data_IF_298952873474
#
_entry.id   IF_298952873474
#
_cell.length_a   1.000
_cell.length_b   1.000
_cell.length_c   1.000
_cell.angle_alpha   90.00
_cell.angle_beta   90.00
_cell.angle_gamma   90.00
#
_symmetry.space_group_name_H-M   'P 1'
#
loop_
_entity.id
_entity.type
_entity.pdbx_description
1 polymer ?
#
# COMPACT_ATOMS: atom_id res chain seq x y z
N UNK A 1 -17.70 -9.83 21.75
CA UNK A 1 -16.44 -10.16 22.23
C UNK A 1 -15.54 -10.34 21.13
N UNK A 2 -15.60 -10.75 19.64
CA UNK A 2 -15.42 -11.05 18.53
C UNK A 2 -14.68 -9.76 17.74
N UNK A 3 -15.26 -8.48 18.21
CA UNK A 3 -14.44 -7.53 17.51
C UNK A 3 -13.38 -6.78 18.60
N UNK A 4 -13.24 -7.44 19.78
CA UNK A 4 -12.09 -6.63 20.84
C UNK A 4 -10.95 -6.21 20.11
N UNK A 5 -10.08 -7.42 19.28
CA UNK A 5 -9.31 -7.35 19.18
C UNK A 5 -8.71 -6.57 18.17
N UNK A 6 -10.05 -6.42 17.03
CA UNK A 6 -9.73 -5.32 15.96
C UNK A 6 -9.94 -3.49 16.50
N UNK A 7 -11.16 -3.77 17.52
CA UNK A 7 -11.10 -2.44 17.88
C UNK A 7 -9.73 -2.10 18.74
N UNK A 8 -9.17 -2.87 19.50
CA UNK A 8 -7.60 -2.23 20.10
C UNK A 8 -6.77 -1.62 18.93
N UNK A 9 -6.53 -2.71 17.86
CA UNK A 9 -5.93 -2.97 17.11
C UNK A 9 -6.09 -1.05 16.13
N UNK A 10 -7.19 -0.68 15.91
CA UNK A 10 -7.81 0.53 15.38
C UNK A 10 -7.26 1.69 16.60
N UNK A 11 -7.47 1.69 17.63
CA UNK A 11 -7.47 2.49 18.61
C UNK A 11 -5.75 2.77 18.84
N UNK A 12 -5.16 1.51 18.32
CA UNK A 12 -3.35 2.17 19.11
C UNK A 12 -3.01 2.51 17.25
N UNK A 13 -3.45 1.80 16.88
CA UNK A 13 -3.68 2.86 15.33
C UNK A 13 -3.42 4.13 15.28
N UNK A 14 -4.70 4.67 15.73
CA UNK A 14 -4.88 5.93 15.80
C UNK A 14 -3.87 6.82 16.73
N UNK A 15 -3.66 5.72 17.77
CA UNK A 15 -3.04 7.26 18.98
C UNK A 15 -1.21 6.46 18.45
N UNK A 16 -0.95 6.48 17.56
CA UNK A 16 0.51 5.84 17.04
C UNK A 16 1.27 4.52 18.01
N UNK A 17 0.83 3.98 18.78
CA UNK A 17 1.32 2.96 19.43
C UNK A 17 1.37 1.67 18.44
N UNK A 18 0.63 1.74 17.46
CA UNK A 18 1.23 0.48 16.45
C UNK A 18 2.78 1.11 15.90
N UNK A 19 3.37 0.25 17.19
CA UNK A 19 5.06 0.17 16.89
C UNK A 19 5.17 0.20 15.52
N UNK A 20 6.64 1.05 14.88
CA UNK A 20 7.61 0.85 13.91
C UNK A 20 7.75 -0.44 13.42
N UNK A 21 7.55 -1.13 12.43
CA UNK A 21 8.02 -2.31 12.19
C UNK A 21 9.18 -2.76 12.55
N UNK A 22 9.60 -3.89 13.30
CA UNK A 22 10.97 -4.36 13.85
C UNK A 22 11.94 -5.05 12.37
N UNK A 23 12.52 -4.04 11.85
CA UNK A 23 13.41 -5.25 10.96
C UNK A 23 13.07 -6.42 11.29
N UNK A 24 13.60 -7.11 12.17
CA UNK A 24 12.80 -8.44 12.25
C UNK A 24 11.65 -8.77 11.51
N UNK A 25 10.96 -8.07 11.05
CA UNK A 25 9.62 -9.15 11.42
C UNK A 25 8.60 -9.65 12.46
N UNK A 26 9.14 -9.23 13.29
CA UNK A 26 8.34 -9.34 14.80
C UNK A 26 7.53 -8.24 15.49
N UNK A 27 6.28 -7.89 14.80
CA UNK A 27 5.87 -6.98 15.88
C UNK A 27 5.82 -7.31 17.36
N UNK A 28 6.48 -6.18 17.99
CA UNK A 28 6.08 -6.48 19.50
C UNK A 28 4.72 -5.26 19.73
N UNK A 29 3.73 -6.41 19.81
CA UNK A 29 2.37 -5.82 20.64
C UNK A 29 3.13 -5.18 21.76
N UNK A 30 2.90 -4.09 21.65
CA UNK A 30 2.84 -3.39 23.61
C UNK A 30 1.49 -3.83 24.16
N UNK A 31 1.79 -4.98 25.12
CA UNK A 31 0.31 -4.85 25.48
C UNK A 31 -0.27 -4.16 26.71
N UNK A 32 -1.41 -3.53 26.71
CA UNK A 32 -1.90 -3.14 27.37
C UNK A 32 -1.16 -2.72 28.92
N UNK A 33 -0.44 -3.50 29.20
CA UNK A 33 0.27 -3.03 30.15
C UNK A 33 1.06 -2.22 31.07
N UNK A 34 1.41 -1.43 29.54
CA UNK A 34 2.22 0.11 30.09
C UNK A 34 0.75 1.24 29.77
N UNK A 35 -0.21 0.89 28.97
CA UNK A 35 -1.64 1.72 29.69
C UNK A 35 -2.71 1.78 30.96
N UNK A 36 -2.29 0.29 31.36
CA UNK A 36 -3.14 0.56 32.55
C UNK A 36 -2.40 1.34 33.99
N UNK A 37 -1.70 1.92 33.57
CA UNK A 37 -1.45 2.80 34.77
C UNK A 37 -1.38 4.18 34.45
N UNK A 38 -2.05 4.90 33.39
CA UNK A 38 -2.16 5.54 32.88
C UNK A 38 -3.09 6.10 33.22
N UNK A 39 -3.59 7.67 34.11
CA UNK A 39 -4.79 8.43 33.98
C UNK A 39 -5.61 8.71 33.03
N UNK A 40 -4.44 8.58 31.34
CA UNK A 40 -4.94 9.15 30.21
C UNK A 40 -5.49 8.22 29.32
N UNK A 41 -6.67 7.28 29.73
CA UNK A 41 -6.96 6.01 29.04
C UNK A 41 -8.07 6.73 27.74
N UNK A 42 -8.21 6.27 27.13
CA UNK A 42 -8.75 6.11 25.80
C UNK A 42 -10.09 4.71 25.67
N UNK A 43 -11.20 4.72 25.69
CA UNK A 43 -11.93 3.94 25.97
C UNK A 43 -13.16 3.75 24.94
N UNK A 44 -13.50 2.81 24.34
CA UNK A 44 -14.55 2.91 22.96
C UNK A 44 -15.68 1.88 24.26
N UNK A 45 -16.15 2.84 24.10
CA UNK A 45 -17.77 2.52 24.97
C UNK A 45 -19.30 3.67 25.05
N UNK A 46 -19.85 3.08 25.37
CA UNK A 46 -20.99 4.08 25.89
C UNK A 46 -20.70 4.85 26.83
N UNK A 47 -21.07 6.16 27.10
CA UNK A 47 -20.31 7.50 28.36
C UNK A 47 -20.64 6.83 29.49
N UNK A 48 -22.44 5.74 29.92
CA UNK A 48 -21.92 5.63 31.08
C UNK A 48 -21.35 4.32 31.52
N UNK A 49 -21.21 3.60 30.61
CA UNK A 49 -19.88 2.38 30.72
C UNK A 49 -18.54 3.06 31.21
N UNK A 50 -18.20 4.39 30.94
CA UNK A 50 -16.70 4.61 30.93
C UNK A 50 -16.22 5.03 32.53
N UNK A 51 -15.30 4.15 32.98
CA UNK A 51 -14.48 4.53 34.37
C UNK A 51 -14.11 5.54 34.70
N UNK A 52 -14.19 6.14 35.85
CA UNK A 52 -13.90 7.44 36.05
C UNK A 52 -12.59 7.81 35.77
N UNK A 53 -11.55 7.42 35.65
CA UNK A 53 -10.28 7.72 34.72
C UNK A 53 -10.38 7.65 33.06
N UNK A 54 -10.92 7.12 32.61
CA UNK A 54 -11.26 7.59 31.15
C UNK A 54 -11.10 8.91 30.61
N UNK A 55 -10.51 9.28 29.85
CA UNK A 55 -9.97 10.81 29.71
C UNK A 55 -10.20 11.08 28.38
N UNK A 56 -10.54 9.86 27.53
CA UNK A 56 -11.67 9.79 26.40
C UNK A 56 -11.93 8.41 26.26
N UNK A 57 -13.82 9.31 25.35
CA UNK A 57 -14.47 8.29 25.33
C UNK A 57 -14.99 8.06 23.98
N UNK A 58 -14.65 7.25 23.08
CA UNK A 58 -15.68 7.30 21.42
C UNK A 58 -16.61 6.57 21.57
N UNK A 59 -17.49 6.90 21.66
CA UNK A 59 -18.96 6.39 21.54
C UNK A 59 -18.81 5.67 20.11
N UNK A 60 -19.23 4.05 20.51
CA UNK A 60 -19.55 3.11 19.82
C UNK A 60 -21.50 3.70 18.91
N UNK A 61 -21.11 3.27 17.63
CA UNK A 61 -22.42 3.49 16.96
C UNK A 61 -23.67 2.49 16.66
N UNK A 62 -22.76 1.21 16.91
CA UNK A 62 -23.48 -0.27 16.57
C UNK A 62 -22.85 -0.70 15.49
N UNK A 63 -22.12 -0.30 14.81
CA UNK A 63 -21.54 -1.08 13.26
C UNK A 63 -20.68 -2.61 13.62
N UNK A 64 -20.50 -2.75 14.87
CA UNK A 64 -19.92 -4.28 15.05
C UNK A 64 -21.05 -4.95 15.58
N UNK A 65 -22.52 -4.62 16.29
CA UNK A 65 -23.69 -5.47 16.79
C UNK A 65 -23.53 -6.19 16.34
N UNK A 66 -24.24 -7.63 16.45
CA UNK A 66 -24.49 -8.63 15.17
C UNK A 66 -25.77 -8.37 14.36
N UNK A 67 -26.72 -7.59 14.65
CA UNK A 67 -27.79 -7.70 13.85
C UNK A 67 -27.47 -6.28 12.79
N UNK A 68 -25.90 -5.71 12.81
CA UNK A 68 -25.89 -4.60 11.77
C UNK A 68 -24.38 -5.32 10.74
N UNK A 69 -23.67 -5.73 11.40
CA UNK A 69 -22.13 -6.19 10.80
C UNK A 69 -22.63 -7.26 9.68
N UNK A 70 -21.89 -7.49 8.58
CA UNK A 70 -22.39 -7.72 7.49
C UNK A 70 -24.01 -7.72 6.39
N UNK A 71 -24.40 -6.72 7.09
CA UNK A 71 -26.02 -6.35 6.42
C UNK A 71 -25.92 -4.96 6.03
N UNK A 72 -26.63 -4.73 5.10
CA UNK A 72 -26.90 -3.52 4.59
C UNK A 72 -26.81 -1.78 5.42
N UNK A 73 -27.15 -2.75 7.02
CA UNK A 73 -27.35 -1.26 7.74
C UNK A 73 -26.10 -0.73 8.29
N UNK A 74 -24.73 -1.45 7.99
CA UNK A 74 -23.49 -1.61 7.70
C UNK A 74 -22.47 -0.64 7.20
N UNK A 75 -23.54 -0.42 6.08
CA UNK A 75 -22.90 0.39 5.19
C UNK A 75 -23.30 1.57 5.18
N UNK A 76 -21.85 3.02 4.83
CA UNK A 76 -22.71 4.39 5.00
C UNK A 76 -23.40 4.59 4.14
N UNK A 77 -24.27 5.96 4.28
CA UNK A 77 -25.27 6.51 3.39
C UNK A 77 -24.47 7.66 3.16
N UNK A 78 -24.64 7.75 1.74
CA UNK A 78 -24.34 9.34 1.01
C UNK A 78 -25.55 10.80 1.17
N UNK A 79 -25.23 11.38 1.39
CA UNK A 79 -24.20 12.35 1.31
C UNK A 79 -23.61 11.71 3.02
N UNK A 80 -22.00 11.36 3.18
CA UNK A 80 -21.38 11.64 4.40
C UNK A 80 -21.42 12.99 5.45
N UNK A 81 -21.94 12.82 6.86
CA UNK A 81 -21.65 13.37 7.45
C UNK A 81 -20.34 14.75 7.51
N UNK A 82 -19.72 15.55 8.36
CA UNK A 82 -19.27 15.75 8.63
C UNK A 82 -18.22 16.28 10.13
N UNK A 83 -17.05 16.12 10.57
CA UNK A 83 -16.36 16.30 11.86
C UNK A 83 -15.53 16.91 11.36
N UNK A 84 -15.36 17.91 12.00
CA UNK A 84 -14.07 18.95 11.74
C UNK A 84 -13.09 19.22 10.38
N UNK A 85 -14.23 19.03 9.84
CA UNK A 85 -13.90 19.06 8.44
C UNK A 85 -13.28 17.76 7.49
N UNK A 86 -13.39 16.94 8.08
CA UNK A 86 -13.11 15.54 7.52
C UNK A 86 -15.02 14.73 7.61
N UNK A 87 -14.89 13.74 6.20
CA UNK A 87 -15.93 12.86 5.56
C UNK A 87 -15.94 11.80 6.97
N UNK A 88 -17.42 11.77 7.90
CA UNK A 88 -17.55 11.00 8.90
C UNK A 88 -18.58 9.63 8.49
N UNK A 89 -17.92 8.35 8.22
CA UNK A 89 -18.53 6.77 8.21
C UNK A 89 -19.88 7.32 8.91
N UNK A 90 -19.69 6.91 10.44
CA UNK A 90 -20.49 6.31 11.21
C UNK A 90 -20.65 7.01 12.56
N UNK A 91 -21.61 7.54 13.45
CA UNK A 91 -21.74 8.05 14.76
C UNK A 91 -22.11 9.60 14.33
N UNK A 92 -21.90 10.58 14.91
CA UNK A 92 -22.32 11.82 15.25
C UNK A 92 -21.59 12.64 15.05
N UNK A 93 -21.83 13.97 14.23
CA UNK A 93 -20.66 15.16 14.26
C UNK A 93 -20.43 15.73 15.42
N UNK A 94 -20.33 15.06 16.72
CA UNK A 94 -20.41 15.90 18.28
C UNK A 94 -19.68 16.02 19.02
N UNK A 95 -19.16 16.41 20.17
CA UNK A 95 -18.26 16.18 21.52
C UNK A 95 -19.15 16.86 22.30
N UNK A 96 -18.59 16.41 23.21
CA UNK A 96 -18.86 16.95 24.92
C UNK A 96 -17.61 16.29 25.33
N UNK A 97 -17.78 17.75 26.51
CA UNK A 97 -16.42 17.67 27.43
C UNK A 97 -16.73 18.25 28.85
N UNK A 98 -16.83 16.99 30.23
CA UNK A 98 -17.67 17.28 30.85
C UNK A 98 -15.76 17.04 32.38
N UNK A 99 -15.96 18.09 33.26
CA UNK A 99 -14.93 18.04 34.19
C UNK A 99 -15.53 16.83 35.19
N UNK A 100 -14.69 15.89 35.70
CA UNK A 100 -14.28 15.03 36.44
C UNK A 100 -13.07 14.98 37.31
N UNK A 101 -13.21 14.31 38.43
CA UNK A 101 -12.08 14.61 39.88
C UNK A 101 -10.31 14.08 38.62
N UNK A 102 -10.12 13.67 37.77
CA UNK A 102 -9.52 13.06 36.87
C UNK A 102 -8.95 14.38 35.85
N UNK A 103 -9.63 15.40 36.26
CA UNK A 103 -9.14 16.78 34.66
C UNK A 103 -10.45 16.15 33.25
N UNK A 104 -10.49 16.90 32.35
CA UNK A 104 -11.62 17.15 31.71
C UNK A 104 -11.78 15.79 30.99
N UNK A 105 -12.48 14.95 31.18
CA UNK A 105 -13.14 14.10 29.79
C UNK A 105 -13.85 15.01 28.65
N UNK A 106 -13.30 13.86 27.39
CA UNK A 106 -13.92 14.60 26.26
C UNK A 106 -14.87 12.60 25.97
N UNK A 107 -15.52 13.08 25.43
CA UNK A 107 -16.47 12.38 24.87
C UNK A 107 -17.07 12.89 23.04
N UNK A 108 -16.91 11.54 22.29
CA UNK A 108 -16.67 11.66 20.91
C UNK A 108 -17.64 11.23 20.13
N UNK A 109 -18.72 11.49 19.83
CA UNK A 109 -20.03 10.81 19.18
C UNK A 109 -19.28 10.34 17.70
N UNK A 110 -18.43 11.01 17.41
CA UNK A 110 -18.06 10.28 15.85
C UNK A 110 -17.29 9.07 15.75
N UNK A 111 -17.75 8.16 15.62
CA UNK A 111 -17.41 6.10 15.61
C UNK A 111 -16.10 6.40 14.92
N UNK A 112 -14.78 7.25 15.11
CA UNK A 112 -13.49 6.97 14.43
C UNK A 112 -13.02 5.75 14.12
N UNK A 113 -13.46 4.94 15.38
CA UNK A 113 -13.17 3.17 15.59
C UNK A 113 -13.64 2.27 14.27
N UNK A 114 -14.76 2.69 14.65
CA UNK A 114 -15.86 1.81 12.85
C UNK A 114 -15.59 2.69 11.65
N UNK A 115 -15.41 3.47 11.41
CA UNK A 115 -14.80 4.67 10.50
C UNK A 115 -13.69 4.09 10.04
N UNK A 116 -12.36 3.59 10.81
CA UNK A 116 -11.34 3.63 10.36
C UNK A 116 -11.49 1.89 10.20
N UNK A 117 -11.92 1.27 11.11
CA UNK A 117 -12.26 -0.02 10.81
C UNK A 117 -12.79 -0.44 9.43
N UNK A 118 -13.79 0.39 8.75
CA UNK A 118 -14.43 0.25 7.45
C UNK A 118 -13.41 0.39 6.38
N UNK A 119 -12.28 1.22 6.42
CA UNK A 119 -11.46 1.89 5.86
C UNK A 119 -10.47 0.89 5.73
N UNK A 120 -9.80 0.54 6.78
CA UNK A 120 -8.60 -0.32 6.95
C UNK A 120 -8.84 -1.91 6.81
N UNK A 121 -9.93 -2.50 6.75
CA UNK A 121 -10.02 -3.51 6.70
C UNK A 121 -11.13 -3.98 5.19
N UNK A 122 -10.83 -2.74 4.68
CA UNK A 122 -12.06 -3.09 2.70
C UNK A 122 -13.03 -3.48 3.29
N UNK A 123 -13.74 -3.39 4.34
CA UNK A 123 -15.08 -3.98 4.38
C UNK A 123 -15.95 -3.88 3.56
N UNK A 124 -15.75 -2.82 2.75
CA UNK A 124 -16.72 -2.57 1.37
C UNK A 124 -16.70 -3.50 0.57
N UNK A 125 -15.49 -3.88 0.00
CA UNK A 125 -15.05 -4.96 -0.85
C UNK A 125 -15.31 -6.35 -0.38
N UNK A 126 -15.69 -6.80 0.70
CA UNK A 126 -15.94 -8.10 1.30
C UNK A 126 -17.07 -8.03 0.86
N UNK A 127 -18.16 -6.80 1.53
CA UNK A 127 -19.44 -6.91 1.39
C UNK A 127 -19.92 -6.98 -0.02
N UNK A 128 -19.34 -6.41 -0.86
CA UNK A 128 -19.37 -6.08 -2.30
C UNK A 128 -18.86 -6.73 -3.32
N UNK A 129 -18.48 -7.91 -2.33
CA UNK A 129 -17.66 -9.18 -3.12
C UNK A 129 -18.14 -9.51 -4.65
N UNK A 130 -19.66 -9.45 -5.08
CA UNK A 130 -19.90 -10.03 -6.45
C UNK A 130 -19.27 -8.29 -7.67
N UNK A 131 -19.38 -7.39 -7.03
CA UNK A 131 -18.40 -6.33 -8.36
C UNK A 131 -17.32 -6.23 -8.24
N UNK A 132 -16.67 -7.19 -9.23
CA UNK A 132 -15.65 -7.05 -10.03
C UNK A 132 -15.38 -6.93 -11.45
N UNK A 133 -14.03 -6.48 -11.58
CA UNK A 133 -14.05 -6.16 -12.81
C UNK A 133 -13.62 -7.05 -13.61
N UNK A 134 -13.10 -6.67 -14.77
CA UNK A 134 -12.75 -8.38 -15.88
C UNK A 134 -11.58 -9.29 -15.52
N UNK A 135 -10.62 -8.58 -14.24
CA UNK A 135 -9.53 -9.18 -13.54
C UNK A 135 -10.31 -9.46 -12.44
N UNK A 136 -11.22 -9.64 -11.66
CA UNK A 136 -11.40 -9.76 -10.48
C UNK A 136 -11.32 -8.84 -9.44
N UNK A 137 -10.83 -7.45 -9.99
CA UNK A 137 -10.89 -6.69 -8.60
C UNK A 137 -11.54 -5.72 -8.46
N UNK A 138 -11.56 -5.49 -7.15
CA UNK A 138 -12.68 -4.37 -7.16
C UNK A 138 -12.52 -3.21 -7.72
N UNK A 139 -13.29 -2.14 -8.27
CA UNK A 139 -13.05 -0.90 -8.87
C UNK A 139 -13.15 0.28 -7.99
N UNK A 140 -11.97 0.67 -8.02
CA UNK A 140 -11.72 1.90 -7.40
C UNK A 140 -12.87 3.14 -7.14
N UNK A 141 -13.41 3.78 -8.30
CA UNK A 141 -14.22 4.13 -8.76
C UNK A 141 -15.59 3.85 -8.61
N UNK A 142 -15.79 1.91 -7.42
CA UNK A 142 -16.90 1.90 -7.06
C UNK A 142 -17.24 2.27 -5.61
N UNK A 143 -15.52 2.53 -4.98
CA UNK A 143 -15.66 2.43 -3.56
C UNK A 143 -16.31 3.62 -2.65
N UNK A 144 -16.82 3.69 -1.45
CA UNK A 144 -17.28 5.08 -1.40
C UNK A 144 -16.70 6.08 -0.51
N UNK A 145 -15.26 5.90 -0.86
CA UNK A 145 -14.33 6.86 -0.69
C UNK A 145 -13.88 7.54 -1.87
N UNK A 146 -13.65 7.31 -3.25
CA UNK A 146 -14.18 7.96 -4.64
C UNK A 146 -15.56 8.17 -4.62
N UNK A 147 -17.03 7.83 -4.72
CA UNK A 147 -18.10 8.26 -4.70
C UNK A 147 -18.48 9.35 -3.52
N UNK A 148 -18.05 9.51 -2.24
CA UNK A 148 -17.74 10.86 -1.16
C UNK A 148 -16.72 11.70 -1.62
N UNK A 149 -15.74 11.61 -2.24
CA UNK A 149 -14.48 12.34 -3.12
C UNK A 149 -13.50 12.59 -1.91
N UNK A 150 -13.24 11.94 -1.06
CA UNK A 150 -12.02 11.65 -0.54
C UNK A 150 -10.99 10.48 -0.71
N UNK A 151 -11.18 10.23 -1.52
CA UNK A 151 -10.17 8.84 -1.97
C UNK A 151 -8.73 9.01 -1.66
N UNK A 152 -8.15 10.45 -2.28
CA UNK A 152 -7.32 11.24 -2.19
C UNK A 152 -6.20 11.78 -0.80
N UNK A 153 -7.67 11.39 0.14
CA UNK A 153 -7.46 11.88 1.42
C UNK A 153 -6.66 10.39 2.23
N UNK A 154 -5.79 10.60 3.00
CA UNK A 154 -5.72 9.62 4.24
C UNK A 154 -6.39 10.01 5.10
N UNK A 155 -7.74 9.48 5.25
CA UNK A 155 -8.80 10.18 5.68
C UNK A 155 -8.68 9.47 7.38
N UNK A 156 -8.39 8.02 7.72
CA UNK A 156 -7.43 7.89 9.18
C UNK A 156 -6.46 8.58 9.73
N UNK A 157 -5.72 8.51 8.84
CA UNK A 157 -4.48 9.81 9.26
C UNK A 157 -4.67 11.33 9.77
N UNK A 158 -5.93 11.11 9.01
CA UNK A 158 -6.31 12.76 9.61
C UNK A 158 -7.51 12.73 10.97
N UNK A 159 -8.04 11.55 10.84
CA UNK A 159 -8.71 11.24 12.15
C UNK A 159 -7.56 10.83 13.06
N UNK A 160 -6.74 10.00 13.02
CA UNK A 160 -5.59 10.01 14.14
C UNK A 160 -4.74 11.46 14.47
N UNK A 161 -4.76 12.27 13.43
CA UNK A 161 -4.30 13.66 14.00
C UNK A 161 -5.02 14.80 14.77
N UNK A 162 -6.25 14.52 14.21
CA UNK A 162 -7.08 15.29 15.07
C UNK A 162 -7.82 14.80 16.73
N UNK A 163 -7.76 13.53 16.33
CA UNK A 163 -7.96 12.74 17.53
C UNK A 163 -6.59 13.23 18.86
N UNK A 164 -5.40 13.30 18.40
CA UNK A 164 -4.38 13.77 19.01
C UNK A 164 -4.49 15.25 19.75
N UNK A 165 -4.88 15.73 18.44
CA UNK A 165 -4.70 17.60 18.70
C UNK A 165 -5.83 17.70 19.87
N UNK A 166 -7.03 17.13 20.21
CA UNK A 166 -8.01 17.36 20.70
C UNK A 166 -7.13 16.76 22.41
N UNK A 167 -6.82 15.84 22.45
CA UNK A 167 -6.78 14.78 23.55
C UNK A 167 -5.40 16.33 24.24
N UNK A 168 -4.68 16.55 23.30
CA UNK A 168 -3.50 17.96 23.98
C UNK A 168 -4.68 18.77 24.26
N UNK A 169 -5.20 19.44 23.72
CA UNK A 169 -6.08 20.02 24.12
C UNK A 169 -6.79 20.18 25.45
N UNK A 170 -7.08 18.87 26.19
CA UNK A 170 -7.52 18.62 27.02
C UNK A 170 -6.89 18.06 28.07
N UNK A 171 -5.43 18.59 27.67
CA UNK A 171 -3.96 18.47 28.60
C UNK A 171 -3.59 16.98 28.67
N UNK A 172 -3.39 16.01 27.81
CA UNK A 172 -3.33 14.83 27.80
C UNK A 172 -1.84 14.73 27.30
N UNK A 173 -0.68 13.71 27.50
CA UNK A 173 0.88 14.14 26.84
C UNK A 173 0.72 12.95 25.85
N UNK A 174 0.25 13.51 24.31
CA UNK A 174 0.22 12.75 23.51
C UNK A 174 1.43 13.22 22.37
N UNK A 175 1.94 12.20 21.45
CA UNK A 175 3.00 13.01 20.75
C UNK A 175 1.98 13.49 19.58
N UNK A 176 2.56 14.70 18.95
CA UNK A 176 1.85 14.68 17.38
C UNK A 176 2.14 13.99 16.40
N UNK A 177 1.82 13.65 15.18
CA UNK A 177 2.23 13.29 14.35
C UNK A 177 3.20 14.11 13.59
N UNK A 178 4.43 14.02 13.52
CA UNK A 178 5.62 14.83 12.81
C UNK A 178 5.65 14.62 11.45
N UNK A 179 5.45 15.10 10.54
CA UNK A 179 5.67 15.34 9.27
C UNK A 179 7.17 14.10 9.22
N UNK A 180 6.93 13.71 7.94
CA UNK A 180 7.94 12.89 7.97
C UNK A 180 8.03 11.11 6.75
N UNK A 181 8.68 11.02 6.26
CA UNK A 181 8.06 8.94 5.57
C UNK A 181 8.43 8.18 6.66
N UNK A 182 7.81 7.57 7.25
CA UNK A 182 8.78 6.43 8.30
C UNK A 182 9.49 5.26 6.97
N UNK A 183 9.24 5.35 5.89
CA UNK A 183 10.16 4.33 4.88
C UNK A 183 9.11 5.18 2.98
N UNK A 184 10.21 4.70 2.06
CA UNK A 184 10.31 4.62 0.93
C UNK A 184 9.95 3.48 0.68
N UNK A 185 9.08 2.78 -0.61
CA UNK A 185 9.32 1.46 -1.42
C UNK A 185 9.80 2.17 -2.50
N UNK A 186 11.04 1.73 -3.80
CA UNK A 186 10.80 1.88 -5.11
C UNK A 186 10.49 0.56 -5.44
N UNK A 187 9.40 0.38 -5.94
CA UNK A 187 9.22 -0.85 -6.50
C UNK A 187 8.78 -0.94 -8.28
N UNK A 188 9.43 -2.23 -8.55
CA UNK A 188 9.18 -2.66 -10.04
C UNK A 188 8.28 -3.79 -9.87
N UNK A 189 7.71 -4.26 -11.10
CA UNK A 189 7.41 -5.57 -11.25
C UNK A 189 7.73 -5.91 -12.46
N UNK A 190 8.53 -6.68 -12.58
CA UNK A 190 9.10 -7.61 -14.09
C UNK A 190 7.79 -8.14 -14.82
N UNK A 191 7.10 -7.98 -14.98
CA UNK A 191 5.91 -8.27 -16.40
C UNK A 191 6.58 -8.75 -17.32
N UNK A 192 7.28 -7.79 -18.09
CA UNK A 192 8.03 -7.54 -19.28
C UNK A 192 9.43 -7.29 -19.07
N UNK A 193 10.14 -8.24 -18.71
CA UNK A 193 11.62 -7.40 -18.18
C UNK A 193 12.23 -7.70 -19.73
N UNK A 194 12.06 -7.95 -21.05
CA UNK A 194 12.62 -8.12 -21.99
C UNK A 194 11.88 -7.46 -23.20
N UNK A 195 12.03 -7.27 -23.90
CA UNK A 195 11.20 -6.81 -25.64
C UNK A 195 10.96 -8.30 -26.12
N UNK A 196 12.35 -8.93 -26.24
CA UNK A 196 12.46 -10.01 -27.26
C UNK A 196 13.27 -11.00 -26.74
N UNK A 197 12.81 -12.43 -26.58
CA UNK A 197 13.94 -13.44 -26.31
C UNK A 197 13.59 -15.10 -27.20
N UNK A 198 14.34 -15.50 -27.31
CA UNK A 198 14.50 -16.75 -28.37
C UNK A 198 14.30 -16.63 -29.21
N UNK A 199 14.08 -18.00 -30.34
CA UNK A 199 13.61 -18.18 -31.34
C UNK A 199 12.40 -17.77 -31.54
N UNK A 200 11.24 -17.94 -31.05
CA UNK A 200 9.62 -17.92 -31.14
C UNK A 200 9.78 -16.02 -31.58
N UNK A 201 10.76 -15.36 -29.82
CA UNK A 201 10.92 -13.66 -30.07
C UNK A 201 11.09 -13.45 -31.48
N UNK A 202 12.26 -14.07 -31.61
CA UNK A 202 12.99 -13.22 -33.13
C UNK A 202 11.78 -13.68 -34.45
N UNK A 203 11.23 -14.93 -34.48
CA UNK A 203 10.25 -14.60 -35.63
C UNK A 203 9.06 -13.90 -35.77
N UNK A 204 8.52 -13.33 -34.07
CA UNK A 204 7.22 -12.58 -34.03
C UNK A 204 7.77 -11.27 -34.34
N UNK A 205 9.23 -10.58 -34.10
CA UNK A 205 9.68 -9.59 -34.51
C UNK A 205 9.97 -9.20 -36.08
N UNK A 206 10.16 -10.42 -36.61
CA UNK A 206 10.35 -10.70 -38.08
C UNK A 206 9.18 -10.45 -38.91
N UNK A 207 8.75 -11.51 -38.56
CA UNK A 207 6.78 -11.93 -39.39
C UNK A 207 5.94 -10.94 -39.11
N UNK A 208 6.02 -10.43 -37.47
CA UNK A 208 4.58 -9.78 -37.33
C UNK A 208 4.59 -8.40 -36.82
N UNK A 209 5.91 -7.98 -36.36
CA UNK A 209 6.83 -6.63 -35.86
C UNK A 209 7.55 -5.94 -37.31
N UNK A 210 7.21 -6.94 -38.16
CA UNK A 210 8.41 -6.46 -39.48
C UNK A 210 9.69 -5.61 -39.40
N UNK A 211 10.30 -6.18 -38.45
CA UNK A 211 11.68 -5.64 -38.03
C UNK A 211 12.96 -6.01 -39.21
N UNK A 212 13.84 -4.97 -39.43
CA UNK A 212 14.53 -5.30 -40.20
C UNK A 212 15.51 -6.85 -39.28
N UNK A 213 15.94 -7.59 -39.84
CA UNK A 213 16.54 -9.37 -39.38
C UNK A 213 17.92 -8.68 -38.64
N UNK A 214 18.59 -7.38 -38.77
CA UNK A 214 19.88 -7.01 -37.85
C UNK A 214 18.90 -6.54 -36.76
N UNK A 215 18.01 -5.59 -36.57
CA UNK A 215 17.01 -5.06 -35.37
C UNK A 215 16.71 -6.56 -34.50
N UNK A 216 16.11 -7.17 -35.15
CA UNK A 216 15.02 -8.28 -34.52
C UNK A 216 16.12 -8.96 -34.25
N UNK A 217 17.50 -9.62 -34.46
CA UNK A 217 18.47 -10.36 -33.90
C UNK A 217 19.14 -9.85 -32.55
N UNK A 218 19.29 -8.15 -32.93
CA UNK A 218 19.92 -7.46 -31.47
C UNK A 218 19.39 -7.38 -30.61
N UNK A 219 17.62 -7.57 -30.64
CA UNK A 219 15.98 -7.24 -29.52
C UNK A 219 16.43 -8.26 -28.76
N UNK A 220 16.92 -9.69 -29.50
CA UNK A 220 16.65 -11.04 -29.20
C UNK A 220 18.17 -11.90 -28.70
N UNK A 221 18.65 -11.47 -29.38
CA UNK A 221 20.30 -12.48 -28.67
C UNK A 221 20.91 -11.72 -28.40
N UNK A 222 21.38 -10.19 -28.30
CA UNK A 222 22.15 -9.93 -27.93
C UNK A 222 22.24 -9.48 -26.47
N UNK A 223 23.11 -8.66 -25.71
CA UNK A 223 23.29 -8.63 -24.66
C UNK A 223 22.02 -7.93 -23.86
N UNK A 224 21.35 -7.93 -22.55
CA UNK A 224 20.73 -7.22 -21.99
C UNK A 224 20.37 -6.22 -21.90
N UNK A 225 21.56 -5.04 -22.26
CA UNK A 225 21.67 -3.59 -22.04
C UNK A 225 21.21 -3.12 -23.68
N UNK A 226 21.51 -4.13 -24.58
CA UNK A 226 21.01 -3.31 -26.31
C UNK A 226 19.80 -4.32 -26.29
N UNK A 227 18.40 -4.69 -25.19
CA UNK A 227 17.21 -4.40 -25.02
C UNK A 227 16.47 -3.53 -25.20
N UNK A 228 15.28 -2.99 -26.38
CA UNK A 228 14.61 -1.96 -26.02
C UNK A 228 13.88 -1.60 -24.63
N UNK A 229 13.53 -2.80 -23.55
CA UNK A 229 13.23 -2.84 -22.13
C UNK A 229 14.59 -2.40 -21.40
N UNK A 230 15.71 -2.61 -21.80
CA UNK A 230 16.51 -2.52 -20.61
C UNK A 230 16.69 -1.04 -19.93
N UNK A 231 16.22 -0.52 -19.38
CA UNK A 231 15.70 0.86 -18.31
C UNK A 231 16.55 0.71 -17.16
N UNK A 232 16.69 -0.62 -16.60
CA UNK A 232 17.43 -1.08 -15.36
C UNK A 232 18.88 -0.31 -14.70
N UNK A 233 19.68 -0.03 -15.74
CA UNK A 233 20.85 0.77 -14.74
C UNK A 233 20.44 1.95 -14.64
N UNK A 234 20.16 2.99 -15.43
CA UNK A 234 19.68 4.11 -15.44
C UNK A 234 18.63 4.62 -13.99
N UNK A 235 17.26 3.67 -13.78
CA UNK A 235 16.37 3.94 -13.11
C UNK A 235 17.32 3.29 -11.47
N UNK A 236 17.92 2.44 -11.65
CA UNK A 236 18.64 1.41 -10.34
C UNK A 236 19.42 2.73 -9.73
N UNK A 237 20.18 3.39 -10.75
CA UNK A 237 21.01 4.69 -10.33
C UNK A 237 20.22 5.59 -9.58
N UNK A 238 18.87 6.06 -10.01
CA UNK A 238 18.22 6.91 -9.70
C UNK A 238 17.89 6.50 -8.12
N UNK A 239 17.20 5.01 -7.62
CA UNK A 239 17.14 4.97 -7.03
C UNK A 239 17.81 5.01 -5.97
N UNK A 240 19.32 4.36 -6.00
CA UNK A 240 20.60 4.58 -5.01
C UNK A 240 21.09 5.86 -4.54
N UNK A 241 20.61 7.00 -5.68
CA UNK A 241 20.84 8.40 -5.35
C UNK A 241 19.57 8.60 -4.48
N UNK A 242 18.52 8.07 -4.39
CA UNK A 242 17.12 8.65 -3.62
C UNK A 242 17.72 7.87 -2.29
N UNK A 243 18.03 6.45 -1.90
CA UNK A 243 18.49 6.11 -1.15
C UNK A 243 19.52 6.78 -0.36
N UNK A 244 20.39 7.36 -1.02
CA UNK A 244 21.43 8.25 -0.34
C UNK A 244 21.33 9.62 0.09
N UNK A 245 20.37 10.37 -0.37
CA UNK A 245 19.81 11.76 -0.08
C UNK A 245 18.74 11.96 0.43
N UNK A 246 17.97 10.40 0.93
CA UNK A 246 16.69 10.98 1.92
C UNK A 246 17.13 10.54 3.36
N UNK A 247 16.86 11.11 4.35
CA UNK A 247 16.96 11.24 5.69
C UNK A 247 16.09 9.92 6.01
N UNK A 248 14.89 9.80 5.44
CA UNK A 248 13.89 8.05 5.45
C UNK A 248 14.55 6.81 4.69
N UNK A 249 14.58 5.74 5.64
CA UNK A 249 14.62 4.83 5.13
C UNK A 249 14.00 4.23 3.50
N UNK A 250 14.90 3.97 2.76
CA UNK A 250 14.58 4.17 0.66
C UNK A 250 14.76 2.58 0.78
N UNK A 251 14.26 2.25 -0.14
CA UNK A 251 13.70 -0.08 -0.46
C UNK A 251 13.65 0.25 -1.88
N UNK A 252 14.59 -0.54 -2.45
CA UNK A 252 13.78 -0.82 -3.94
C UNK A 252 13.76 -2.61 -4.09
N UNK A 253 13.02 -2.72 -4.68
CA UNK A 253 12.35 -3.88 -4.89
C UNK A 253 11.66 -4.34 -5.86
N UNK A 254 12.09 -5.84 -6.76
CA UNK A 254 11.86 -5.85 -7.59
C UNK A 254 10.45 -7.45 -7.34
N UNK A 255 9.80 -7.20 -7.95
CA UNK A 255 8.78 -8.49 -8.04
C UNK A 255 8.78 -9.23 -9.39
N UNK A 256 9.50 -10.70 -9.23
CA UNK A 256 9.07 -11.63 -9.93
C UNK A 256 7.84 -12.29 -10.15
N UNK A 257 7.60 -12.25 -11.18
CA UNK A 257 6.76 -14.02 -11.98
C UNK A 257 7.37 -14.95 -11.61
N UNK A 258 6.52 -16.14 -11.50
CA UNK A 258 7.08 -17.47 -12.01
C UNK A 258 5.99 -17.86 -12.87
N UNK A 259 5.99 -19.14 -14.10
CA UNK A 259 5.62 -19.46 -14.86
C UNK A 259 4.26 -19.50 -14.62
N UNK A 260 3.29 -19.20 -15.27
CA UNK A 260 1.84 -19.05 -15.18
C UNK A 260 1.09 -19.84 -16.20
N UNK A 261 0.21 -20.69 -16.24
CA UNK A 261 -0.59 -21.54 -17.45
C UNK A 261 -1.58 -20.38 -17.67
N UNK A 262 -1.69 -19.23 -17.43
CA UNK A 262 -2.97 -18.24 -17.92
C UNK A 262 -2.50 -16.98 -18.92
N UNK A 263 -3.66 -17.05 -19.72
CA UNK A 263 -3.35 -16.53 -21.04
C UNK A 263 -2.24 -14.82 -20.51
N UNK A 264 -3.21 -14.54 -19.46
CA UNK A 264 -2.50 -12.45 -19.38
C UNK A 264 -1.46 -12.64 -18.37
N UNK A 265 -0.48 -13.55 -18.03
CA UNK A 265 0.14 -13.25 -17.18
C UNK A 265 1.49 -13.63 -18.07
N UNK A 266 1.09 -13.74 -19.45
CA UNK A 266 2.22 -14.04 -20.41
C UNK A 266 3.07 -12.30 -20.75
N UNK A 267 4.65 -12.43 -20.67
CA UNK A 267 5.69 -13.39 -21.32
C UNK A 267 5.89 -14.68 -20.14
N UNK A 268 5.45 -15.82 -20.20
CA UNK A 268 6.11 -16.69 -19.40
C UNK A 268 8.52 -16.58 -19.20
N UNK A 269 8.69 -16.14 -18.09
CA UNK A 269 10.34 -15.99 -18.39
C UNK A 269 10.63 -16.86 -17.22
N UNK A 270 12.29 -17.54 -17.12
CA UNK A 270 12.73 -18.16 -15.93
C UNK A 270 13.97 -16.98 -15.55
N UNK A 271 14.36 -17.26 -14.45
CA UNK A 271 15.79 -16.36 -14.22
C UNK A 271 17.01 -17.12 -14.73
N UNK A 272 16.76 -18.29 -15.59
CA UNK A 272 17.97 -19.00 -16.30
C UNK A 272 18.51 -17.86 -17.31
N UNK A 273 16.69 -17.38 -17.98
CA UNK A 273 16.97 -16.74 -19.23
C UNK A 273 18.76 -15.57 -18.93
N UNK A 274 19.25 -15.51 -20.10
CA UNK A 274 20.82 -15.25 -19.96
C UNK A 274 20.21 -13.29 -19.59
N UNK A 275 19.05 -12.73 -20.43
CA UNK A 275 18.81 -11.25 -20.20
C UNK A 275 18.36 -11.03 -18.35
N UNK A 276 17.48 -12.18 -17.61
CA UNK A 276 17.34 -11.67 -16.57
C UNK A 276 18.44 -12.14 -15.34
N UNK A 277 19.49 -13.33 -15.92
CA UNK A 277 20.31 -12.85 -14.77
C UNK A 277 21.93 -12.19 -15.41
N UNK A 278 21.33 -11.44 -16.42
CA UNK A 278 21.99 -10.14 -16.09
C UNK A 278 21.15 -9.03 -15.36
N UNK A 279 19.92 -9.00 -15.63
CA UNK A 279 19.27 -7.78 -14.79
C UNK A 279 18.95 -8.33 -13.26
N UNK A 280 19.33 -9.45 -12.77
CA UNK A 280 19.90 -9.88 -11.61
C UNK A 280 20.82 -9.15 -11.24
N UNK A 281 21.99 -9.91 -11.66
CA UNK A 281 23.35 -9.25 -11.25
C UNK A 281 23.46 -8.22 -11.07
N UNK A 282 22.84 -7.13 -11.79
CA UNK A 282 22.42 -5.52 -11.36
C UNK A 282 22.00 -5.33 -10.24
N UNK A 283 20.77 -5.97 -10.12
CA UNK A 283 19.89 -5.22 -8.87
C UNK A 283 20.75 -6.18 -7.72
N UNK A 284 21.40 -7.38 -7.52
CA UNK A 284 21.96 -7.42 -6.83
C UNK A 284 23.13 -6.55 -5.85
N UNK A 285 24.05 -5.90 -7.16
CA UNK A 285 24.62 -5.22 -6.64
C UNK A 285 24.26 -3.64 -6.27
N UNK A 286 23.25 -3.20 -7.03
CA UNK A 286 22.29 -2.35 -6.05
C UNK A 286 21.71 -2.53 -4.97
N UNK A 287 21.64 -3.91 -4.21
CA UNK A 287 20.64 -4.67 -3.11
C UNK A 287 19.61 -4.12 -3.42
N UNK A 288 18.89 -4.65 -4.42
CA UNK A 288 17.48 -4.42 -4.54
C UNK A 288 17.06 -5.90 -4.03
N UNK A 289 15.68 -5.88 -3.17
CA UNK A 289 14.86 -6.92 -2.65
C UNK A 289 14.30 -7.42 -3.66
N UNK A 290 13.90 -8.82 -3.23
CA UNK A 290 13.26 -9.64 -4.43
C UNK A 290 12.19 -10.26 -3.04
N UNK A 291 10.68 -9.73 -4.18
CA UNK A 291 9.43 -10.59 -4.21
C UNK A 291 8.67 -11.03 -4.68
N UNK A 292 7.96 -11.99 -4.44
CA UNK A 292 7.06 -12.69 -5.19
C UNK A 292 5.96 -11.98 -6.00
N UNK A 293 5.88 -11.70 -6.91
CA UNK A 293 4.90 -11.11 -8.64
C UNK A 293 3.76 -12.59 -8.33
N UNK A 294 2.81 -12.46 -7.55
CA UNK A 294 1.81 -13.31 -7.96
C UNK A 294 1.09 -13.45 -8.95
N UNK A 295 1.21 -14.17 -9.86
CA UNK A 295 0.48 -14.18 -11.44
C UNK A 295 -1.18 -14.09 -10.92
N UNK A 296 -2.03 -14.18 -12.03
CA UNK A 296 -3.47 -14.46 -11.92
C UNK A 296 -4.05 -15.82 -11.40
N UNK A 297 -3.27 -16.63 -12.52
CA UNK A 297 -3.68 -18.18 -12.02
C UNK A 297 -3.47 -18.45 -10.34
N UNK A 298 -2.25 -17.54 -9.67
CA UNK A 298 -2.49 -18.14 -7.98
C UNK A 298 -3.70 -16.61 -7.31
N UNK A 299 -4.46 -16.21 -8.11
CA UNK A 299 -5.33 -14.91 -7.69
C UNK A 299 -6.59 -15.86 -7.81
N UNK A 300 -6.37 -17.08 -8.69
CA UNK A 300 -7.73 -17.76 -9.13
C UNK A 300 -7.81 -19.24 -8.16
N UNK A 301 -5.80 -19.30 -7.26
CA UNK A 301 -6.47 -20.75 -7.69
C UNK A 301 -4.90 -20.37 -5.73
N UNK A 302 -5.96 -20.04 -5.41
CA UNK A 302 -4.86 -19.44 -3.71
C UNK A 302 -4.23 -21.11 -3.00
N UNK A 303 -4.28 -21.75 -3.55
CA UNK A 303 -3.49 -22.96 -2.91
C UNK A 303 -2.25 -22.77 -3.84
N UNK A 304 -2.50 -22.40 -4.93
CA UNK A 304 -0.95 -22.16 -5.84
C UNK A 304 0.29 -21.45 -5.80
N UNK A 305 0.06 -20.74 -4.24
CA UNK A 305 0.29 -19.49 -3.69
C UNK A 305 2.27 -20.23 -3.54
N UNK A 306 2.09 -21.07 -2.57
CA UNK A 306 3.11 -21.90 -1.71
C UNK A 306 4.05 -22.43 -2.93
N UNK A 307 3.75 -23.21 -4.11
CA UNK A 307 4.12 -23.79 -4.80
C UNK A 307 4.99 -23.12 -5.77
N UNK A 308 4.12 -21.40 -5.76
CA UNK A 308 4.74 -20.52 -6.99
C UNK A 308 6.19 -19.59 -6.40
N UNK A 309 5.88 -19.42 -4.38
CA UNK A 309 7.04 -18.87 -3.35
C UNK A 309 7.90 -20.06 -3.76
N UNK A 310 7.80 -21.20 -3.64
CA UNK A 310 9.19 -22.20 -3.50
C UNK A 310 9.79 -22.06 -4.55
N UNK A 311 8.95 -22.26 -5.96
CA UNK A 311 9.61 -22.16 -7.22
C UNK A 311 10.37 -20.87 -7.07
N UNK A 312 10.08 -19.75 -6.90
CA UNK A 312 10.97 -18.39 -7.01
C UNK A 312 12.50 -18.41 -6.21
N UNK A 313 12.12 -18.78 -4.93
CA UNK A 313 12.63 -18.90 -3.68
C UNK A 313 14.41 -20.33 -4.61
N UNK A 314 14.15 -21.27 -4.72
CA UNK A 314 14.66 -22.24 -5.43
C UNK A 314 15.59 -21.80 -6.72
N UNK A 315 14.96 -20.80 -7.56
CA UNK A 315 15.79 -19.82 -8.21
C UNK A 315 16.57 -18.90 -7.96
N UNK A 316 16.05 -17.84 -6.94
CA UNK A 316 16.94 -17.02 -6.46
C UNK A 316 17.96 -17.93 -5.96
N UNK A 317 17.58 -18.48 -4.33
CA UNK A 317 18.95 -19.15 -3.93
C UNK A 317 18.76 -18.18 -2.61
N UNK A 318 17.37 -17.86 -2.54
CA UNK A 318 17.19 -16.11 -1.29
C UNK A 318 15.64 -16.87 -0.64
N UNK A 319 15.16 -16.66 0.44
CA UNK A 319 14.05 -16.57 0.84
C UNK A 319 13.34 -15.31 0.43
N UNK A 320 11.70 -15.09 0.53
CA UNK A 320 10.85 -14.55 -0.34
C UNK A 320 9.50 -14.30 0.97
N UNK A 321 9.91 -12.60 1.30
CA UNK A 321 8.86 -12.55 2.44
C UNK A 321 7.79 -11.58 2.31
N UNK A 322 8.15 -10.90 0.72
CA UNK A 322 6.90 -10.02 0.25
C UNK A 322 6.22 -10.14 -1.13
N UNK A 323 5.39 -9.80 -1.25
CA UNK A 323 4.19 -10.44 -2.28
C UNK A 323 3.74 -8.83 -3.21
N UNK A 324 3.23 -9.00 -4.18
CA UNK A 324 2.30 -7.79 -4.72
C UNK A 324 1.40 -8.87 -6.19
N UNK A 325 0.32 -9.08 -5.97
CA UNK A 325 -0.63 -9.73 -6.99
C UNK A 325 -0.34 -8.94 -8.31
N UNK A 326 -0.13 -9.54 -9.58
CA UNK A 326 -0.37 -9.27 -10.95
C UNK A 326 -1.75 -8.90 -11.22
N UNK A 327 -1.89 -6.84 -11.74
CA UNK A 327 -3.01 -6.31 -11.67
C UNK A 327 -3.11 -6.08 -10.57
N UNK A 328 -3.08 -6.31 -9.60
CA UNK A 328 -3.39 -6.17 -8.39
C UNK A 328 -4.96 -6.63 -7.89
N UNK A 329 -4.87 -7.72 -8.31
CA UNK A 329 -6.14 -8.95 -8.27
C UNK A 329 -5.84 -9.70 -6.85
N UNK A 330 -6.60 -9.07 -6.35
CA UNK A 330 -6.49 -9.40 -4.45
C UNK A 330 -7.72 -9.72 -4.37
N UNK A 331 -8.27 -10.70 -3.73
CA UNK A 331 -9.22 -11.18 -3.31
C UNK A 331 -9.54 -11.43 -1.27
N UNK A 332 -10.22 -10.67 -1.11
CA UNK A 332 -9.79 -11.15 0.44
C UNK A 332 -11.05 -11.96 0.90
N UNK A 333 -11.50 -13.04 1.79
CA UNK A 333 -9.91 -13.04 2.77
C UNK A 333 -9.10 -14.07 2.24
N UNK A 334 -9.28 -14.63 0.89
CA UNK A 334 -8.44 -16.16 0.41
C UNK A 334 -7.20 -16.15 0.21
N UNK A 335 -7.25 -14.54 -0.20
CA UNK A 335 -5.70 -14.65 -0.96
C UNK A 335 -4.08 -13.81 0.11
N UNK A 336 -5.09 -13.30 1.41
CA UNK A 336 -4.23 -13.21 2.31
C UNK A 336 -3.96 -14.35 3.69
N UNK A 337 -5.17 -14.94 3.72
CA UNK A 337 -4.86 -16.39 4.40
C UNK A 337 -4.28 -17.16 3.29
N UNK A 338 -3.56 -17.22 1.82
CA UNK A 338 -2.96 -18.13 1.13
C UNK A 338 -1.37 -17.72 1.43
N UNK A 339 -1.26 -15.91 1.32
CA UNK A 339 0.33 -15.38 2.01
C UNK A 339 0.56 -16.00 3.20
N UNK A 340 -0.17 -15.79 3.81
CA UNK A 340 0.52 -16.38 5.54
C UNK A 340 0.68 -17.67 5.46
N UNK A 341 -0.22 -18.37 5.11
CA UNK A 341 0.75 -19.92 4.81
C UNK A 341 1.50 -19.91 4.43
N UNK A 342 1.88 -19.44 3.22
CA UNK A 342 2.67 -19.42 2.44
C UNK A 342 4.23 -18.92 3.27
N UNK A 343 3.91 -18.37 3.92
CA UNK A 343 5.02 -17.49 5.03
C UNK A 343 5.49 -15.88 4.18
N UNK A 344 4.83 -15.70 3.32
CA UNK A 344 4.20 -14.02 3.17
C UNK A 344 4.32 -13.19 4.35
N UNK A 345 4.85 -12.00 4.78
CA UNK A 345 4.24 -11.31 5.39
C UNK A 345 3.99 -10.06 5.33
N UNK A 346 4.50 -9.41 3.99
CA UNK A 346 4.47 -7.92 3.26
C UNK A 346 3.36 -8.16 1.32
N UNK A 347 2.93 -7.54 1.51
CA UNK A 347 1.48 -7.30 0.80
C UNK A 347 1.74 -5.95 0.09
N UNK A 348 2.42 -5.64 -1.01
CA UNK A 348 2.28 -4.27 -2.08
C UNK A 348 1.45 -4.19 -2.87
N UNK A 349 -0.04 -5.00 -2.41
CA UNK A 349 -1.31 -4.59 -3.44
C UNK A 349 -1.78 -3.70 -3.13
N UNK A 350 -1.96 -2.91 -2.49
CA UNK A 350 -3.12 -2.10 -1.75
C UNK A 350 -3.02 -0.64 -2.94
N UNK A 351 -3.07 -0.86 -3.91
CA UNK A 351 -3.78 0.39 -4.85
C UNK A 351 -4.89 -0.06 -5.52
N UNK A 352 -5.66 0.67 -6.04
CA UNK A 352 -6.86 0.65 -7.17
C UNK A 352 -5.76 0.41 -8.34
N UNK A 353 -6.33 -0.17 -9.47
CA UNK A 353 -5.58 -0.52 -11.15
C UNK A 353 -6.44 0.70 -11.74
N UNK A 354 -7.60 1.09 -11.53
CA UNK A 354 -8.72 2.32 -12.11
C UNK A 354 -8.48 3.76 -11.56
N UNK A 355 -8.12 3.92 -10.80
CA UNK A 355 -7.82 5.17 -10.05
C UNK A 355 -6.90 5.51 -9.11
N UNK A 356 -6.09 6.35 -8.90
CA UNK A 356 -4.87 6.81 -7.76
C UNK A 356 -5.79 7.01 -6.63
N UNK A 357 -5.08 6.69 -5.49
CA UNK A 357 -5.54 6.99 -3.86
C UNK A 357 -5.15 6.31 -3.15
N UNK A 358 -5.83 6.42 -1.60
CA UNK A 358 -5.56 5.51 -0.17
C UNK A 358 -6.54 4.89 -0.19
N UNK A 359 -6.15 3.76 -0.77
CA UNK A 359 -7.32 2.13 -0.83
C UNK A 359 -7.83 1.96 0.55
N UNK A 360 -6.80 2.54 1.35
CA UNK A 360 -6.90 1.67 3.06
C UNK A 360 -7.02 2.70 3.66
N UNK A 361 -7.40 3.86 3.26
CA UNK A 361 -7.65 4.88 4.31
C UNK A 361 -6.74 5.98 4.85
N UNK A 362 -5.89 5.30 4.51
CA UNK A 362 -4.48 5.65 5.32
C UNK A 362 -3.05 5.62 4.47
N UNK A 363 -2.29 6.08 4.35
CA UNK A 363 -0.64 6.11 4.14
C UNK A 363 0.30 5.41 4.80
N UNK A 364 -0.15 4.66 5.71
CA UNK A 364 0.87 4.09 6.46
C UNK A 364 0.70 2.37 6.56
N UNK A 365 1.31 1.71 6.66
CA UNK A 365 1.34 -0.07 6.49
C UNK A 365 0.29 -0.40 7.48
N UNK A 366 -0.64 -0.92 7.49
CA UNK A 366 -1.56 -1.79 7.91
C UNK A 366 -1.04 -3.31 8.12
N UNK A 367 -1.68 -3.59 8.91
CA UNK A 367 -2.08 -5.43 9.46
C UNK A 367 -3.07 -5.57 9.15
N UNK A 368 -3.08 -6.58 8.46
CA UNK A 368 -4.27 -7.17 7.73
C UNK A 368 -5.41 -7.37 8.73
N UNK A 369 -6.86 -6.96 8.42
CA UNK A 369 -7.66 -7.49 9.06
C UNK A 369 -8.78 -8.18 8.66
N UNK A 370 -8.98 -9.28 8.99
CA UNK A 370 -10.09 -10.03 8.37
C UNK A 370 -10.90 -9.56 8.78
N UNK A 371 -11.98 -9.48 7.40
CA UNK A 371 -13.44 -8.45 7.70
C UNK A 371 -14.45 -9.60 7.95
N UNK A 372 -14.46 -11.12 7.43
CA UNK A 372 -15.01 -12.25 8.23
C UNK A 372 -15.01 -12.58 9.70
N UNK A 373 -13.61 -12.76 10.09
CA UNK A 373 -13.29 -12.71 11.52
C UNK A 373 -13.27 -12.10 12.55
N UNK A 374 -13.00 -10.89 12.21
CA UNK A 374 -12.38 -9.53 12.71
C UNK A 374 -11.01 -10.17 13.57
N UNK A 375 -10.16 -11.01 13.35
CA UNK A 375 -8.86 -11.21 13.42
C UNK A 375 -7.76 -10.32 12.60
N UNK A 376 -6.93 -9.94 13.42
CA UNK A 376 -5.28 -8.86 13.08
C UNK A 376 -4.87 -9.50 13.03
N UNK A 377 -4.12 -9.70 11.96
CA UNK A 377 -3.10 -10.91 11.30
C UNK A 377 -1.97 -10.28 11.16
N UNK A 378 -0.52 -11.20 11.02
CA UNK A 378 0.68 -10.71 11.13
C UNK A 378 1.55 -10.23 9.68
N UNK A 379 0.49 -10.22 8.78
CA UNK A 379 0.55 -9.62 7.09
C UNK A 379 0.34 -8.11 7.32
N UNK A 380 1.41 -7.56 6.84
CA UNK A 380 1.74 -6.23 6.43
C UNK A 380 1.06 -5.52 5.63
N UNK A 381 0.12 -4.88 5.19
CA UNK A 381 -0.54 -4.71 3.94
C UNK A 381 0.05 -3.16 3.19
N UNK A 382 0.97 -3.21 2.61
CA UNK A 382 1.67 -1.53 2.24
C UNK A 382 0.58 -0.53 1.41
N UNK A 383 0.85 0.53 1.34
CA UNK A 383 -0.39 1.32 0.62
C UNK A 383 0.44 1.14 -0.55
N UNK A 384 -0.17 1.48 -1.88
CA UNK A 384 0.46 1.84 -3.05
C UNK A 384 0.39 3.05 -3.44
N UNK A 385 1.10 4.25 -2.97
CA UNK A 385 0.55 5.43 -3.27
C UNK A 385 0.64 5.84 -5.11
N UNK A 386 1.47 5.33 -5.63
CA UNK A 386 1.20 5.87 -7.36
C UNK A 386 1.82 4.56 -7.78
N UNK A 387 1.27 4.52 -9.31
CA UNK A 387 1.33 3.26 -9.83
C UNK A 387 1.29 3.85 -11.48
N UNK A 388 2.39 4.07 -12.45
CA UNK A 388 2.68 4.65 -13.80
C UNK A 388 1.58 4.29 -14.50
N UNK A 389 0.74 2.78 -14.80
CA UNK A 389 -0.52 2.34 -15.68
C UNK A 389 -1.79 3.23 -15.38
N UNK A 390 -2.00 2.96 -13.87
CA UNK A 390 -3.10 3.85 -13.39
C UNK A 390 -3.55 5.58 -13.64
N UNK A 391 -2.41 6.49 -13.90
CA UNK A 391 -2.48 7.72 -14.00
C UNK A 391 -2.62 8.03 -15.57
N UNK A 392 -1.78 6.71 -16.66
CA UNK A 392 -1.60 7.04 -18.04
C UNK A 392 -2.60 6.55 -18.80
N UNK A 393 -2.67 5.33 -18.39
CA UNK A 393 -3.64 4.20 -19.23
C UNK A 393 -4.62 4.69 -20.09
N UNK A 394 -5.38 4.73 -21.47
CA UNK A 394 -6.79 5.28 -21.58
C UNK A 394 -7.75 4.10 -20.69
N UNK A 395 -7.61 3.50 -20.22
CA UNK A 395 -8.39 2.72 -19.78
C UNK A 395 -8.97 2.99 -18.11
N UNK A 396 -8.09 3.36 -17.80
CA UNK A 396 -7.80 4.30 -16.41
C UNK A 396 -8.32 6.07 -16.12
N UNK A 397 -6.98 6.16 -15.59
CA UNK A 397 -7.82 8.25 -14.94
C UNK A 397 -7.23 8.61 -16.55
N UNK A 398 -6.42 8.35 -17.88
CA UNK A 398 -6.02 8.75 -18.64
C UNK A 398 -5.35 10.28 -18.65
N UNK A 399 -4.33 10.43 -17.30
CA UNK A 399 -3.95 12.40 -17.17
C UNK A 399 -2.99 12.46 -17.95
N UNK A 400 -3.05 13.84 -18.50
CA UNK A 400 -1.73 13.70 -19.04
C UNK A 400 -0.98 14.76 -17.66
N UNK A 401 0.33 14.46 -18.34
CA UNK A 401 1.70 15.03 -17.81
C UNK A 401 1.57 16.14 -16.65
N UNK A 402 0.87 17.01 -16.77
CA UNK A 402 0.53 17.89 -15.54
C UNK A 402 -0.79 17.77 -14.17
N UNK A 403 -1.32 16.92 -15.05
CA UNK A 403 -2.82 16.39 -13.94
C UNK A 403 -1.85 15.57 -13.48
N UNK A 404 -1.35 14.57 -13.81
CA UNK A 404 -0.49 13.16 -13.22
C UNK A 404 0.70 13.19 -11.97
N UNK A 405 1.30 15.05 -12.45
CA UNK A 405 1.91 14.93 -11.41
C UNK A 405 1.34 15.65 -10.41
N UNK A 406 0.87 16.67 -11.19
CA UNK A 406 -0.42 17.11 -9.46
C UNK A 406 -0.39 16.11 -8.67
N UNK A 407 -1.51 14.94 -8.79
CA UNK A 407 -2.01 14.31 -8.35
C UNK A 407 -0.65 13.56 -7.33
N UNK A 408 0.36 12.75 -8.07
CA UNK A 408 0.90 11.74 -8.03
C UNK A 408 1.86 12.58 -6.79
N UNK A 409 2.36 14.08 -7.10
CA UNK A 409 3.29 14.78 -5.78
C UNK A 409 2.44 15.43 -4.65
N UNK A 410 0.90 15.21 -4.77
CA UNK A 410 -0.16 15.75 -3.90
C UNK A 410 0.01 14.09 -2.75
N UNK A 411 -0.24 12.92 -3.06
CA UNK A 411 -0.07 11.97 -2.54
C UNK A 411 1.09 11.84 -1.99
N UNK A 412 2.15 11.86 -2.43
CA UNK A 412 3.59 11.96 -1.93
C UNK A 412 3.67 12.74 -0.95
N UNK A 413 3.01 13.99 -0.79
CA UNK A 413 2.98 15.16 0.09
C UNK A 413 2.18 14.66 1.40
N UNK A 414 0.94 14.09 1.11
CA UNK A 414 -0.31 13.92 2.15
C UNK A 414 0.61 12.37 2.77
N UNK A 415 1.01 11.62 2.46
CA UNK A 415 2.20 10.45 3.15
C UNK A 415 3.34 11.11 3.71
N UNK A 416 3.96 11.80 3.72
CA UNK A 416 5.21 12.86 4.22
C UNK A 416 4.03 13.60 5.31
N UNK A 417 3.13 14.33 5.14
CA UNK A 417 2.46 14.95 6.61
C UNK A 417 1.79 14.12 7.32
N UNK A 418 1.76 12.78 7.51
CA UNK A 418 0.76 11.94 8.34
C UNK A 418 2.23 10.81 8.64
N UNK A 419 3.81 10.83 8.18
CA UNK A 419 4.11 9.78 9.00
C UNK A 419 4.49 8.82 8.08
N UNK A 420 3.88 8.96 7.28
CA UNK A 420 3.36 7.74 6.07
C UNK A 420 4.07 6.85 5.23
N UNK A 421 4.16 5.83 4.53
CA UNK A 421 5.04 5.10 3.66
C UNK A 421 4.76 5.61 2.27
N UNK A 422 5.83 5.80 1.60
CA UNK A 422 5.66 5.96 -0.09
C UNK A 422 5.62 4.81 -0.80
N UNK A 423 5.28 4.54 -1.25
CA UNK A 423 4.82 2.85 -2.47
C UNK A 423 5.26 3.92 -3.80
N UNK A 424 6.08 3.55 -4.49
CA UNK A 424 5.94 4.13 -5.86
C UNK A 424 5.95 2.69 -6.96
N UNK A 425 4.64 2.38 -7.46
CA UNK A 425 5.30 1.35 -8.65
C UNK A 425 5.44 1.66 -10.45
N UNK A 426 6.66 1.72 -10.88
CA UNK A 426 6.69 2.12 -12.25
C UNK A 426 7.68 0.69 -12.77
N UNK A 427 7.06 0.40 -13.67
CA UNK A 427 7.44 -0.71 -14.75
C UNK A 427 8.33 -0.27 -15.49
N UNK A 428 9.46 -1.36 -15.55
CA UNK A 428 10.57 -1.44 -16.51
C UNK A 428 10.37 -0.55 -18.16
N UNK A 429 9.63 -1.43 -18.62
CA UNK A 429 9.12 -0.98 -20.34
C UNK A 429 8.34 0.55 -20.58
N UNK A 430 8.17 1.27 -19.10
CA UNK A 430 7.40 2.39 -19.11
C UNK A 430 8.57 3.36 -18.67
N UNK A 431 9.49 2.77 -18.23
CA UNK A 431 10.77 3.96 -17.72
C UNK A 431 11.96 3.86 -19.19
N UNK A 432 11.69 4.20 -20.20
CA UNK A 432 12.59 4.38 -21.46
C UNK A 432 13.57 5.44 -21.26
N UNK A 433 14.52 5.51 -21.96
CA UNK A 433 15.90 5.74 -21.23
C UNK A 433 16.16 6.79 -22.54
N UNK A 434 15.63 6.69 -23.75
CA UNK A 434 16.43 7.66 -24.94
C UNK A 434 15.93 8.82 -25.02
N UNK A 435 14.75 8.93 -24.14
CA UNK A 435 14.10 10.40 -24.14
C UNK A 435 13.71 10.74 -22.58
N UNK A 436 14.57 11.49 -21.78
CA UNK A 436 14.26 12.17 -20.88
C UNK A 436 12.80 12.55 -20.30
N UNK A 437 12.19 12.80 -21.56
CA UNK A 437 11.11 13.95 -21.56
C UNK A 437 9.73 12.77 -21.78
N UNK A 438 9.69 11.72 -21.99
CA UNK A 438 8.97 10.62 -21.98
C UNK A 438 8.19 10.74 -20.39
N UNK A 439 7.09 10.22 -20.80
CA UNK A 439 5.69 10.52 -19.63
C UNK A 439 6.23 10.34 -18.43
N UNK A 440 6.60 8.81 -18.48
CA UNK A 440 6.32 7.95 -17.10
C UNK A 440 8.03 8.04 -16.63
N UNK A 441 9.55 8.42 -17.23
CA UNK A 441 10.24 9.10 -16.90
C UNK A 441 10.60 9.70 -16.65
N UNK A 442 9.66 11.35 -16.69
CA UNK A 442 9.61 12.37 -16.54
C UNK A 442 9.05 12.18 -15.01
N UNK A 443 8.10 11.90 -14.96
CA UNK A 443 6.74 11.60 -13.80
C UNK A 443 8.09 10.90 -12.42
N UNK A 444 8.52 9.68 -12.96
CA UNK A 444 9.33 8.73 -11.83
C UNK A 444 10.64 10.02 -11.11
N UNK A 445 11.26 10.62 -12.07
CA UNK A 445 12.17 11.66 -11.99
C UNK A 445 12.05 12.67 -10.94
N UNK A 446 10.46 13.33 -11.32
CA UNK A 446 9.77 14.52 -10.33
C UNK A 446 9.40 13.90 -8.61
N UNK A 447 8.94 12.75 -9.00
CA UNK A 447 8.61 12.38 -7.61
C UNK A 447 9.68 11.99 -6.58
N UNK A 448 10.82 11.14 -7.02
CA UNK A 448 12.23 10.93 -6.98
C UNK A 448 12.72 12.06 -6.27
N UNK A 449 12.63 13.52 -6.93
CA UNK A 449 12.83 14.45 -6.18
C UNK A 449 12.62 15.33 -5.28
N UNK A 450 11.23 15.10 -5.40
CA UNK A 450 10.09 15.50 -4.22
C UNK A 450 10.25 14.68 -2.98
N UNK A 451 10.35 13.69 -2.56
CA UNK A 451 10.98 12.71 -1.76
C UNK A 451 12.19 12.78 -1.21
N UNK A 452 13.27 13.62 -1.92
CA UNK A 452 14.46 13.90 -1.58
C UNK A 452 14.41 15.27 -0.97
N UNK A 453 13.35 16.24 -1.54
CA UNK A 453 12.89 17.26 -1.25
C UNK A 453 12.87 17.75 0.16
N UNK A 454 11.38 16.82 0.36
CA UNK A 454 11.24 16.71 1.59
C UNK A 454 11.51 16.02 2.93
N UNK A 455 12.57 15.25 2.69
CA UNK A 455 13.46 14.47 3.75
C UNK A 455 14.80 14.46 3.02
N UNK A 456 15.68 15.26 3.18
CA UNK A 456 16.81 15.49 2.62
C UNK A 456 17.61 14.67 3.94
N UNK A 457 18.43 14.19 3.39
CA UNK A 457 19.47 13.66 4.14
C UNK A 457 20.32 14.66 5.12
N UNK A 458 21.02 14.56 6.18
CA UNK A 458 21.99 15.53 6.66
C UNK A 458 23.32 15.81 5.86
N UNK A 459 23.40 17.06 5.43
CA UNK A 459 24.44 16.93 4.26
C UNK A 459 25.80 16.33 5.64
N UNK A 460 26.28 15.28 4.32
CA UNK A 460 28.19 14.61 5.26
C UNK A 460 29.14 15.83 5.18
N UNK A 461 28.96 16.83 6.09
CA UNK A 461 30.00 17.80 6.18
C UNK A 461 31.02 17.24 6.66
N UNK A 462 31.77 16.85 5.83
CA UNK A 462 33.59 16.70 5.63
C UNK A 462 33.65 15.15 6.64
N UNK A 463 34.31 14.18 5.68
CA UNK A 463 34.82 13.38 6.43
C UNK A 463 35.84 13.28 4.84
#
# INVERSE_FOLDING_TARGET
>A
MRHYEATEYILSFLLGDATPLDISGKIRISRHAQMQHSPDYVAYCRPEEAKPYHRVVIVPSGFFDYEQYGRAESMPTLPLAEWHGMPLLFGEPREESLETPYGTRLIIYADLVASSYFLLSRYEEMYYRKRRDEHGRFPGRESLAYRAGFLERPLVDEYAAELRRLMGEIGLAVQPMEPGFSSVALTHDLDQPYYSSGVRGFLRLLLKERLSLRAAYRNTFSRASEDLFFSYGRFLDWNVETQRKCASPVRTIFFIKTPSPHPLDKPNYTLRNHKIAAIMRLARRRKVEFGLHLNLYCSEHPDAVEAAKVELEKELGESVTCSRHHYLAVREPEDYNALLGAGIYHDYSMGYADVAGFRLGTSRPVRFINPQSLEVTDLILHPLTVMDYTLHDEKYMHLDYAEAERVALAMVEQAYKYHGEVTLLFHNENLLLDDPHIYHTRLYRALLRQIIKLSPAPDIVGL
#
